data_IF_241531063224
#
_entry.id   IF_241531063224
#
_cell.length_a   1.000
_cell.length_b   1.000
_cell.length_c   1.000
_cell.angle_alpha   90.00
_cell.angle_beta   90.00
_cell.angle_gamma   90.00
#
_symmetry.space_group_name_H-M   'P 1'
#
loop_
_entity.id
_entity.type
_entity.pdbx_description
1 polymer ?
#
# COMPACT_ATOMS: atom_id res chain seq x y z
N UNK A 1 -14.18 -9.69 -50.06
CA UNK A 1 -15.67 -9.90 -49.98
C UNK A 1 -16.42 -10.56 -49.01
N UNK A 2 -15.64 -11.29 -47.71
CA UNK A 2 -16.21 -12.07 -46.54
C UNK A 2 -16.84 -11.19 -46.29
N UNK A 3 -16.13 -10.20 -45.53
CA UNK A 3 -16.91 -9.04 -44.41
C UNK A 3 -17.77 -8.17 -44.58
N UNK A 4 -18.47 -8.22 -45.49
CA UNK A 4 -19.79 -7.74 -45.94
C UNK A 4 -20.86 -8.80 -45.60
N UNK A 5 -20.75 -9.59 -45.73
CA UNK A 5 -21.63 -10.88 -45.63
C UNK A 5 -21.92 -10.91 -43.71
N UNK A 6 -21.38 -11.10 -43.32
CA UNK A 6 -21.01 -11.53 -41.66
C UNK A 6 -21.77 -10.03 -41.12
N UNK A 7 -21.33 -8.45 -41.20
CA UNK A 7 -21.91 -7.74 -41.23
C UNK A 7 -23.69 -7.34 -41.13
N UNK A 8 -24.08 -8.25 -42.19
CA UNK A 8 -25.76 -7.90 -43.00
C UNK A 8 -26.10 -9.33 -41.96
N UNK A 9 -25.49 -10.25 -41.69
CA UNK A 9 -25.97 -11.24 -41.07
C UNK A 9 -26.26 -11.10 -39.50
N UNK A 10 -25.57 -10.19 -38.71
CA UNK A 10 -25.22 -9.82 -37.32
C UNK A 10 -26.24 -8.31 -37.66
N UNK A 11 -26.12 -7.44 -38.34
CA UNK A 11 -27.47 -6.59 -38.21
C UNK A 11 -28.84 -7.24 -38.92
N UNK A 12 -29.07 -8.25 -39.40
CA UNK A 12 -30.36 -8.84 -39.86
C UNK A 12 -30.61 -9.60 -38.06
N UNK A 13 -29.83 -10.30 -38.01
CA UNK A 13 -30.36 -11.35 -36.77
C UNK A 13 -30.66 -10.08 -35.45
N UNK A 14 -29.85 -8.78 -35.54
CA UNK A 14 -30.13 -7.88 -34.16
C UNK A 14 -31.57 -7.59 -34.25
N UNK A 15 -31.94 -7.28 -36.00
CA UNK A 15 -33.50 -6.26 -36.09
C UNK A 15 -34.33 -7.28 -35.77
N UNK A 16 -34.15 -8.89 -35.55
CA UNK A 16 -35.32 -9.90 -35.40
C UNK A 16 -34.99 -10.05 -34.08
N UNK A 17 -34.03 -9.77 -33.70
CA UNK A 17 -33.90 -10.59 -32.26
C UNK A 17 -34.81 -9.07 -31.36
N UNK A 18 -34.68 -7.81 -32.07
CA UNK A 18 -35.37 -6.36 -31.35
C UNK A 18 -36.95 -6.36 -31.45
N UNK A 19 -37.29 -7.04 -32.54
CA UNK A 19 -38.71 -7.47 -33.01
C UNK A 19 -39.42 -8.35 -32.06
N UNK A 20 -38.93 -9.46 -32.06
CA UNK A 20 -38.85 -11.01 -31.62
C UNK A 20 -38.87 -10.27 -29.58
N UNK A 21 -37.80 -9.12 -28.83
CA UNK A 21 -38.00 -8.73 -27.26
C UNK A 21 -39.14 -8.13 -27.31
N UNK A 22 -39.57 -7.30 -28.19
CA UNK A 22 -40.52 -6.48 -27.97
C UNK A 22 -41.69 -7.01 -28.06
N UNK A 23 -42.68 -8.29 -28.03
CA UNK A 23 -43.53 -8.80 -28.27
C UNK A 23 -43.80 -9.02 -26.71
N UNK A 24 -45.34 -8.80 -26.56
CA UNK A 24 -45.94 -9.22 -24.69
C UNK A 24 -45.75 -10.18 -24.25
N UNK A 25 -45.58 -11.20 -24.45
CA UNK A 25 -45.59 -12.60 -24.26
C UNK A 25 -43.58 -13.00 -24.29
N UNK A 26 -42.99 -12.37 -24.62
CA UNK A 26 -41.29 -12.37 -24.00
C UNK A 26 -41.25 -11.32 -23.31
N UNK A 27 -41.63 -10.20 -23.25
CA UNK A 27 -41.65 -9.39 -22.32
C UNK A 27 -42.08 -9.74 -21.07
N UNK A 28 -43.33 -10.57 -20.48
CA UNK A 28 -43.40 -11.14 -19.56
C UNK A 28 -42.60 -12.38 -18.99
N UNK A 29 -42.41 -12.85 -20.32
CA UNK A 29 -41.06 -13.78 -19.65
C UNK A 29 -40.02 -13.58 -19.17
N UNK A 30 -39.23 -12.46 -19.90
CA UNK A 30 -38.31 -12.07 -19.33
C UNK A 30 -37.85 -11.45 -18.24
N UNK A 31 -39.53 -10.76 -17.92
CA UNK A 31 -39.95 -10.40 -16.33
C UNK A 31 -39.95 -11.37 -15.56
N UNK A 32 -40.29 -12.66 -15.53
CA UNK A 32 -40.31 -13.24 -14.50
C UNK A 32 -38.89 -14.36 -14.38
N UNK A 33 -38.33 -14.34 -15.87
CA UNK A 33 -37.14 -14.37 -15.77
C UNK A 33 -35.72 -13.84 -14.91
N UNK A 34 -35.77 -12.37 -15.22
CA UNK A 34 -35.11 -11.94 -14.57
C UNK A 34 -35.89 -12.28 -12.90
N UNK A 35 -36.61 -11.80 -12.40
CA UNK A 35 -37.32 -12.26 -10.99
C UNK A 35 -36.73 -13.65 -10.74
N UNK A 36 -36.83 -14.41 -11.22
CA UNK A 36 -36.40 -15.84 -10.86
C UNK A 36 -34.72 -15.60 -10.56
N UNK A 37 -34.15 -15.09 -11.57
CA UNK A 37 -32.30 -14.92 -11.64
C UNK A 37 -32.24 -13.74 -10.71
N UNK A 38 -32.80 -12.91 -10.27
CA UNK A 38 -32.50 -12.37 -9.27
C UNK A 38 -32.19 -12.67 -7.49
N UNK A 39 -33.77 -12.91 -7.57
CA UNK A 39 -33.83 -14.46 -6.60
C UNK A 39 -32.72 -15.64 -6.44
N UNK A 40 -32.62 -16.11 -7.34
CA UNK A 40 -31.42 -17.31 -7.06
C UNK A 40 -30.46 -16.54 -6.99
N UNK A 41 -30.10 -15.16 -7.52
CA UNK A 41 -28.49 -14.68 -7.19
C UNK A 41 -28.28 -13.77 -5.68
N UNK A 42 -29.50 -13.60 -5.08
CA UNK A 42 -29.86 -13.23 -3.44
C UNK A 42 -29.48 -14.64 -2.84
N UNK A 43 -30.17 -15.85 -3.16
CA UNK A 43 -29.97 -16.95 -2.63
C UNK A 43 -28.74 -17.74 -2.48
N UNK A 44 -28.10 -17.39 -3.70
CA UNK A 44 -26.70 -17.87 -3.93
C UNK A 44 -25.02 -16.47 -3.31
N UNK A 45 -25.82 -16.00 -2.92
CA UNK A 45 -24.95 -14.72 -2.30
C UNK A 45 -25.17 -15.01 -0.29
N UNK A 46 -26.20 -14.73 0.05
CA UNK A 46 -26.58 -15.85 1.60
C UNK A 46 -25.27 -16.89 1.48
N UNK A 47 -24.89 -17.97 1.03
CA UNK A 47 -24.06 -18.88 1.01
C UNK A 47 -23.15 -18.68 1.71
N UNK A 48 -22.64 -19.31 3.08
CA UNK A 48 -21.31 -18.86 3.42
C UNK A 48 -20.28 -19.61 2.58
N UNK A 49 -18.92 -18.96 2.07
CA UNK A 49 -17.70 -19.35 1.63
C UNK A 49 -16.48 -19.13 1.91
N UNK A 50 -16.04 -20.20 1.76
CA UNK A 50 -13.98 -19.70 2.22
C UNK A 50 -13.15 -18.62 0.96
N UNK A 51 -12.34 -17.89 1.63
CA UNK A 51 -11.60 -17.32 0.75
C UNK A 51 -10.27 -16.75 1.52
N UNK A 52 -9.59 -17.08 0.88
CA UNK A 52 -7.87 -15.90 1.33
C UNK A 52 -8.25 -14.71 0.45
N UNK A 53 -7.68 -13.84 1.94
CA UNK A 53 -7.64 -12.19 1.30
C UNK A 53 -6.16 -11.98 1.83
N UNK A 54 -5.54 -10.60 1.02
CA UNK A 54 -4.11 -10.51 1.88
C UNK A 54 -4.39 -8.97 2.17
N UNK A 55 -3.98 -8.75 3.07
CA UNK A 55 -4.02 -7.80 4.27
C UNK A 55 -2.53 -6.96 3.94
N UNK A 56 -2.43 -5.80 3.64
CA UNK A 56 -0.90 -5.20 3.99
C UNK A 56 -0.95 -4.75 5.33
N UNK A 57 0.26 -4.73 6.35
CA UNK A 57 0.93 -4.66 7.17
C UNK A 57 1.95 -3.29 7.05
N UNK A 58 1.57 -2.71 8.12
CA UNK A 58 1.86 -0.95 8.77
C UNK A 58 2.73 -1.06 9.97
N UNK A 59 3.30 -0.78 10.22
CA UNK A 59 4.39 -1.26 10.99
C UNK A 59 4.60 0.66 11.64
N UNK A 60 4.09 1.01 13.04
CA UNK A 60 4.18 2.26 13.26
C UNK A 60 4.78 2.38 14.86
N UNK A 61 5.31 3.36 15.21
CA UNK A 61 5.71 3.73 16.35
C UNK A 61 6.97 3.15 16.96
N UNK A 62 7.84 3.35 15.61
CA UNK A 62 9.36 2.91 15.55
C UNK A 62 9.98 4.34 15.88
N UNK A 63 10.73 4.25 17.14
CA UNK A 63 11.67 6.04 16.96
C UNK A 63 12.69 5.66 15.81
N UNK A 64 13.27 7.05 15.64
CA UNK A 64 14.24 7.20 14.36
C UNK A 64 15.43 6.45 14.62
N UNK A 65 16.10 6.47 15.81
CA UNK A 65 17.00 5.77 15.99
C UNK A 65 17.15 4.59 16.41
N UNK A 66 15.77 3.80 15.95
CA UNK A 66 16.00 2.13 15.83
C UNK A 66 15.87 1.84 14.35
N UNK A 67 16.92 0.69 14.16
CA UNK A 67 16.43 0.27 12.84
C UNK A 67 15.93 -1.14 12.95
N UNK A 68 15.49 -1.57 12.35
CA UNK A 68 14.87 -3.04 12.27
C UNK A 68 15.96 -3.72 11.25
N UNK A 69 16.11 -4.57 12.04
CA UNK A 69 17.19 -5.73 11.37
C UNK A 69 17.33 -6.81 10.01
N UNK A 70 15.80 -7.33 10.97
CA UNK A 70 15.22 -8.14 10.39
C UNK A 70 14.08 -7.58 9.37
N UNK A 71 13.66 -8.46 8.00
CA UNK A 71 12.51 -8.35 7.42
C UNK A 71 11.35 -8.91 7.40
N UNK A 72 10.53 -8.18 8.54
CA UNK A 72 9.37 -8.31 8.56
C UNK A 72 8.50 -8.70 7.94
N UNK A 73 7.46 -9.18 7.66
CA UNK A 73 6.18 -9.63 6.28
C UNK A 73 5.58 -8.28 6.19
N UNK A 74 4.99 -8.08 5.07
CA UNK A 74 4.42 -6.81 4.57
C UNK A 74 3.17 -7.06 4.23
N UNK A 75 2.65 -8.29 4.28
CA UNK A 75 1.30 -8.75 3.66
C UNK A 75 1.22 -10.02 4.73
N UNK A 76 -0.15 -10.26 5.45
CA UNK A 76 -1.16 -10.78 5.98
C UNK A 76 -2.05 -11.38 5.08
N UNK A 77 -1.78 -12.63 5.08
CA UNK A 77 -2.49 -13.67 4.27
C UNK A 77 -3.60 -14.41 5.34
N UNK A 78 -5.03 -14.05 5.32
CA UNK A 78 -6.49 -14.50 6.47
C UNK A 78 -7.13 -15.71 5.45
N UNK A 79 -7.31 -16.92 5.90
CA UNK A 79 -8.14 -17.24 5.38
C UNK A 79 -9.55 -17.33 5.85
N UNK A 80 -10.59 -16.98 5.83
CA UNK A 80 -11.67 -16.07 6.57
C UNK A 80 -12.72 -17.06 5.87
N UNK A 81 -14.13 -17.21 6.56
CA UNK A 81 -15.18 -17.78 6.27
C UNK A 81 -16.58 -16.90 6.22
N UNK A 82 -17.28 -16.19 5.51
CA UNK A 82 -18.24 -15.66 5.59
C UNK A 82 -19.48 -15.38 4.48
N UNK A 83 -20.52 -15.00 4.46
CA UNK A 83 -21.66 -14.72 3.41
C UNK A 83 -21.16 -14.23 2.20
N UNK A 84 -21.07 -14.77 0.97
CA UNK A 84 -20.85 -13.92 -0.09
C UNK A 84 -21.28 -12.67 -0.05
N UNK A 85 -21.99 -12.30 0.14
CA UNK A 85 -21.93 -10.56 0.16
C UNK A 85 -21.07 -10.21 1.03
N UNK A 86 -20.16 -10.00 2.09
CA UNK A 86 -19.54 -9.99 2.68
C UNK A 86 -18.03 -9.91 2.18
N UNK A 87 -17.86 -11.24 1.55
CA UNK A 87 -16.66 -11.39 0.60
C UNK A 87 -16.18 -10.94 -0.58
N UNK A 88 -17.39 -9.77 -1.36
CA UNK A 88 -17.44 -9.08 -2.25
C UNK A 88 -17.24 -7.76 -1.24
N UNK A 89 -17.75 -7.56 -0.32
CA UNK A 89 -17.23 -6.03 0.19
C UNK A 89 -15.77 -6.14 0.13
N UNK A 90 -15.32 -6.99 0.78
CA UNK A 90 -13.45 -7.21 1.08
C UNK A 90 -12.79 -7.29 -0.44
N UNK A 91 -13.45 -7.55 -1.71
CA UNK A 91 -12.72 -7.16 -2.94
C UNK A 91 -12.70 -5.89 -3.29
N UNK A 92 -14.02 -5.46 -3.15
CA UNK A 92 -13.98 -3.85 -3.72
C UNK A 92 -13.72 -3.00 -2.91
N UNK A 93 -13.83 -2.94 -1.61
CA UNK A 93 -12.58 -2.22 -0.71
C UNK A 93 -11.40 -2.39 -0.91
N UNK A 94 -10.40 -1.32 -0.98
CA UNK A 94 -8.94 -1.44 -1.14
C UNK A 94 -8.68 -1.80 0.54
N UNK A 95 -8.41 -2.98 0.80
CA UNK A 95 -8.23 -3.20 2.28
C UNK A 95 -7.25 -2.41 3.04
N UNK A 96 -7.62 -1.98 4.13
CA UNK A 96 -7.04 -0.84 5.09
C UNK A 96 -6.09 -1.95 5.59
N UNK A 97 -4.80 -1.25 5.32
CA UNK A 97 -3.43 -1.50 6.00
C UNK A 97 -3.95 -2.06 7.25
N UNK A 98 -3.50 -3.26 8.28
CA UNK A 98 -3.57 -3.36 9.11
C UNK A 98 -2.40 -2.47 10.04
N UNK A 99 -2.39 -1.64 11.17
CA UNK A 99 -1.56 -1.06 11.73
C UNK A 99 -1.15 -1.97 13.12
N UNK A 100 0.32 -1.87 13.38
CA UNK A 100 0.84 -3.03 14.17
C UNK A 100 1.39 -2.21 14.97
N UNK A 101 0.92 -1.51 16.42
CA UNK A 101 2.28 -0.54 17.35
C UNK A 101 2.78 -1.07 17.66
N UNK A 102 4.34 -0.50 17.62
CA UNK A 102 5.46 -1.37 18.02
C UNK A 102 6.45 -0.21 19.33
N UNK A 103 4.97 1.02 19.44
CA UNK A 103 5.63 1.82 20.36
C UNK A 103 5.66 0.93 21.71
N UNK A 104 6.63 0.86 22.46
CA UNK A 104 7.33 -0.04 23.41
C UNK A 104 8.38 0.76 24.19
N UNK A 105 8.92 0.10 25.19
CA UNK A 105 10.19 0.47 25.45
C UNK A 105 11.58 -0.43 24.49
N UNK A 106 12.63 0.45 23.60
CA UNK A 106 13.42 -0.14 23.51
C UNK A 106 14.83 0.07 23.56
N UNK A 107 15.51 -1.45 23.50
CA UNK A 107 17.05 -1.29 24.32
C UNK A 107 17.86 -1.14 23.20
N UNK A 108 19.04 -1.50 23.87
CA UNK A 108 20.36 -1.53 22.93
C UNK A 108 19.66 -2.63 21.49
N UNK A 109 19.37 -3.44 21.58
CA UNK A 109 19.69 -4.90 21.05
C UNK A 109 18.19 -5.23 21.45
N UNK A 110 16.75 -5.93 20.56
CA UNK A 110 15.97 -6.82 21.30
C UNK A 110 15.56 -7.46 20.06
N UNK A 111 14.33 -8.35 20.50
CA UNK A 111 13.55 -8.90 19.66
C UNK A 111 11.64 -8.20 20.22
N UNK A 112 11.09 -8.19 19.14
CA UNK A 112 9.65 -8.17 19.62
C UNK A 112 9.00 -9.29 18.97
N UNK A 113 8.49 -9.88 19.81
CA UNK A 113 7.11 -11.07 18.99
C UNK A 113 5.73 -10.77 19.34
N UNK A 114 5.07 -10.58 18.15
CA UNK A 114 3.70 -10.30 18.26
C UNK A 114 2.68 -11.51 17.89
N UNK A 115 2.02 -11.91 19.38
CA UNK A 115 1.87 -13.48 19.11
C UNK A 115 0.39 -13.54 18.07
N UNK A 116 -0.36 -14.63 17.96
CA UNK A 116 -1.40 -14.51 17.35
C UNK A 116 -2.45 -14.18 17.58
N UNK A 117 -2.69 -13.92 18.70
CA UNK A 117 -3.56 -13.62 19.96
C UNK A 117 -3.98 -12.04 19.70
N UNK A 118 -2.32 -11.25 19.60
CA UNK A 118 -2.55 -9.91 19.27
C UNK A 118 -2.67 -9.53 18.18
N UNK A 119 -2.72 -10.77 17.35
CA UNK A 119 -2.78 -10.00 15.69
C UNK A 119 -4.41 -11.04 15.79
N UNK A 120 -4.59 -11.67 15.94
CA UNK A 120 -6.55 -12.16 15.87
C UNK A 120 -7.38 -11.03 16.23
N UNK A 121 -7.25 -10.37 17.75
CA UNK A 121 -7.69 -9.41 18.40
C UNK A 121 -7.55 -7.86 18.04
N UNK A 122 -6.77 -7.49 16.91
CA UNK A 122 -6.24 -6.64 15.97
C UNK A 122 -7.40 -6.52 14.66
N UNK A 123 -7.51 -7.95 14.05
CA UNK A 123 -8.35 -8.09 13.12
C UNK A 123 -9.58 -8.45 13.27
N UNK A 124 -9.95 -8.43 14.69
CA UNK A 124 -11.28 -8.42 14.86
C UNK A 124 -12.11 -7.11 14.58
N UNK A 125 -11.22 -5.91 14.58
CA UNK A 125 -11.63 -4.56 14.43
C UNK A 125 -11.40 -3.54 12.85
N UNK A 126 -11.36 -4.77 11.99
CA UNK A 126 -11.07 -4.58 10.65
C UNK A 126 -12.18 -5.65 10.03
N UNK A 127 -12.47 -6.74 10.19
CA UNK A 127 -13.55 -7.59 9.67
C UNK A 127 -14.74 -7.41 10.12
N UNK A 128 -15.76 -8.07 9.49
CA UNK A 128 -17.23 -7.67 9.98
C UNK A 128 -17.33 -8.64 11.10
N UNK A 129 -18.19 -8.52 12.38
CA UNK A 129 -18.67 -9.21 12.97
C UNK A 129 -19.00 -11.16 12.33
N UNK A 130 -19.52 -11.20 11.74
CA UNK A 130 -20.15 -11.77 11.03
C UNK A 130 -18.91 -13.06 10.02
N UNK A 131 -17.60 -12.67 9.97
CA UNK A 131 -16.22 -13.33 9.63
C UNK A 131 -15.80 -14.07 10.31
N UNK A 132 -15.31 -15.59 9.98
CA UNK A 132 -14.87 -16.12 10.98
C UNK A 132 -13.36 -16.57 10.49
N UNK A 133 -12.44 -16.20 10.80
CA UNK A 133 -10.97 -16.49 10.58
C UNK A 133 -10.46 -17.82 11.08
N UNK A 134 -10.65 -18.09 9.95
CA UNK A 134 -9.83 -19.69 9.85
C UNK A 134 -8.78 -20.21 10.03
N UNK A 135 -7.85 -19.16 9.09
CA UNK A 135 -6.37 -19.31 9.35
C UNK A 135 -5.83 -18.06 9.20
N UNK A 136 -4.42 -18.23 10.04
CA UNK A 136 -3.58 -16.54 9.88
C UNK A 136 -2.37 -17.02 9.59
N UNK A 137 -1.79 -16.57 8.24
CA UNK A 137 -0.35 -16.84 7.69
C UNK A 137 0.69 -15.31 7.42
N UNK A 138 1.88 -15.22 8.01
CA UNK A 138 2.12 -15.77 9.34
C UNK A 138 1.47 -15.71 10.58
N UNK A 139 1.57 -16.86 11.65
CA UNK A 139 1.01 -17.41 12.92
C UNK A 139 1.29 -16.23 13.62
N UNK A 140 2.76 -15.97 13.55
CA UNK A 140 3.65 -14.61 14.56
C UNK A 140 4.18 -14.23 13.59
N UNK A 141 4.77 -13.00 14.40
CA UNK A 141 5.10 -11.86 13.37
C UNK A 141 6.25 -11.53 14.62
N UNK A 142 7.84 -11.94 14.19
CA UNK A 142 9.44 -11.44 14.71
C UNK A 142 9.48 -10.38 14.34
N UNK A 143 10.24 -9.38 15.40
CA UNK A 143 10.64 -8.14 14.44
C UNK A 143 11.96 -8.21 15.50
N UNK A 144 13.33 -7.95 14.61
CA UNK A 144 14.07 -8.13 15.66
C UNK A 144 14.80 -6.23 15.40
N UNK A 145 15.07 -5.88 16.66
CA UNK A 145 15.85 -4.44 16.07
C UNK A 145 17.01 -4.01 17.66
N UNK A 146 17.93 -2.90 16.50
CA UNK A 146 18.86 -2.48 17.25
C UNK A 146 19.03 -0.92 17.31
N UNK A 147 19.43 -0.57 18.34
CA UNK A 147 19.74 0.93 18.36
C UNK A 147 21.14 1.41 17.71
N UNK A 148 20.27 2.76 16.93
CA UNK A 148 21.51 3.34 16.03
C UNK A 148 21.86 4.16 17.06
N UNK A 149 23.34 4.27 17.11
CA UNK A 149 24.00 5.66 17.68
C UNK A 149 23.59 6.95 16.35
N UNK A 150 23.87 8.20 17.50
CA UNK A 150 23.51 9.53 16.67
C UNK A 150 24.41 10.47 16.53
N UNK A 151 25.07 10.93 15.18
CA UNK A 151 26.14 11.91 15.11
C UNK A 151 25.64 12.80 14.37
N UNK A 152 26.59 14.48 14.82
CA UNK A 152 25.81 15.21 14.80
C UNK A 152 26.78 15.81 13.36
N UNK A 153 27.02 16.07 12.28
CA UNK A 153 27.82 16.13 10.69
C UNK A 153 27.50 17.57 10.56
N UNK A 154 28.61 18.08 10.14
CA UNK A 154 28.29 19.21 9.37
C UNK A 154 28.42 18.48 7.69
N UNK A 155 27.64 19.40 6.89
CA UNK A 155 27.50 19.20 5.56
C UNK A 155 28.51 20.01 4.61
N UNK A 156 28.72 19.10 3.81
CA UNK A 156 29.94 19.83 2.45
C UNK A 156 29.48 19.89 1.29
N UNK A 157 28.60 20.92 0.94
CA UNK A 157 28.21 21.20 -0.21
C UNK A 157 29.23 20.80 -1.61
N UNK A 158 28.98 20.26 -2.58
CA UNK A 158 29.52 20.34 -3.46
C UNK A 158 29.17 21.34 -4.80
N UNK A 159 29.46 22.52 -5.34
CA UNK A 159 28.86 23.28 -6.02
C UNK A 159 29.47 23.76 -6.90
N UNK A 160 29.04 23.56 -8.36
CA UNK A 160 29.65 24.07 -9.91
C UNK A 160 29.10 25.46 -10.04
N UNK A 161 29.41 26.78 -9.96
CA UNK A 161 28.48 27.71 -10.38
C UNK A 161 29.67 28.33 -11.45
N UNK A 162 28.46 29.31 -12.31
CA UNK A 162 28.95 30.14 -13.33
C UNK A 162 27.88 31.30 -12.81
N UNK A 163 28.65 32.11 -12.76
CA UNK A 163 28.16 34.03 -12.76
C UNK A 163 27.44 34.59 -13.60
N UNK A 164 26.75 34.95 -13.86
CA UNK A 164 25.94 35.93 -15.14
C UNK A 164 26.59 37.00 -15.55
N UNK A 165 27.17 37.93 -16.37
CA UNK A 165 27.87 38.95 -16.83
C UNK A 165 27.20 39.93 -15.26
N UNK A 166 28.23 40.84 -15.57
CA UNK A 166 28.60 41.61 -14.44
C UNK A 166 28.00 41.76 -13.26
N UNK A 167 27.85 40.15 -12.69
CA UNK A 167 27.16 40.13 -11.25
C UNK A 167 28.71 39.17 -10.63
N UNK A 168 28.78 39.39 -8.72
CA UNK A 168 29.61 39.00 -8.11
C UNK A 168 29.12 38.33 -7.22
N UNK A 169 29.55 37.96 -6.16
CA UNK A 169 29.63 37.23 -4.87
C UNK A 169 29.72 38.38 -4.33
N UNK A 170 29.12 38.49 -2.98
CA UNK A 170 29.08 39.96 -2.04
C UNK A 170 29.29 39.06 -0.71
N UNK A 171 28.61 38.07 -0.48
CA UNK A 171 28.73 37.21 0.86
C UNK A 171 29.39 36.03 0.58
N UNK A 172 29.78 35.41 1.64
CA UNK A 172 30.42 34.04 1.93
C UNK A 172 29.26 32.79 1.70
N UNK A 173 29.15 32.05 1.04
CA UNK A 173 28.45 30.92 0.79
C UNK A 173 28.02 30.12 1.86
N UNK A 174 26.98 30.44 2.15
CA UNK A 174 26.54 29.54 3.28
C UNK A 174 25.87 28.15 2.85
N UNK A 175 25.44 27.55 3.81
CA UNK A 175 24.41 26.46 3.35
C UNK A 175 23.63 26.25 4.65
N UNK A 176 22.12 26.68 4.86
CA UNK A 176 21.21 26.09 5.60
C UNK A 176 20.60 24.69 5.36
N UNK A 177 20.12 24.15 6.26
CA UNK A 177 21.28 23.66 7.16
C UNK A 177 22.91 23.62 7.55
N UNK A 178 23.55 23.84 8.08
CA UNK A 178 24.61 23.44 7.71
C UNK A 178 25.35 22.28 8.75
N UNK A 179 24.60 21.99 9.38
CA UNK A 179 24.66 20.37 10.34
C UNK A 179 23.39 19.33 10.34
N UNK A 180 23.37 18.39 10.04
CA UNK A 180 22.34 17.37 10.22
C UNK A 180 22.76 16.47 11.14
N UNK A 181 22.26 15.75 11.68
CA UNK A 181 21.56 14.56 12.57
C UNK A 181 21.69 13.15 12.02
N UNK A 182 22.77 12.54 11.93
CA UNK A 182 22.60 10.89 11.21
C UNK A 182 22.67 10.39 11.70
N UNK A 183 21.70 9.05 12.17
CA UNK A 183 21.73 7.83 12.56
C UNK A 183 22.43 6.85 11.91
N UNK A 184 23.18 5.86 12.48
CA UNK A 184 23.54 4.57 12.18
C UNK A 184 24.49 3.99 13.01
N UNK A 185 25.12 2.74 12.32
CA UNK A 185 26.29 1.68 13.66
C UNK A 185 27.52 2.55 13.79
N UNK A 186 27.51 2.55 15.15
CA UNK A 186 28.31 3.12 15.74
C UNK A 186 29.57 3.26 14.65
N UNK A 187 30.50 2.12 14.60
CA UNK A 187 31.69 1.93 14.20
C UNK A 187 31.67 2.73 12.48
N UNK A 188 30.21 3.11 11.66
CA UNK A 188 30.43 3.57 10.43
C UNK A 188 30.24 5.52 10.77
N UNK A 189 29.86 5.71 12.05
CA UNK A 189 29.35 6.98 12.53
C UNK A 189 30.85 8.21 13.10
N UNK A 190 31.73 6.42 13.81
CA UNK A 190 33.28 7.49 14.05
C UNK A 190 33.82 7.34 13.30
N UNK A 191 33.89 7.10 11.76
CA UNK A 191 34.89 7.00 10.29
C UNK A 191 34.37 8.44 9.68
N UNK A 192 32.92 8.45 9.96
CA UNK A 192 32.48 9.87 9.08
C UNK A 192 32.32 11.11 10.05
N UNK A 193 32.94 12.47 8.81
CA UNK A 193 33.39 13.40 9.48
C UNK A 193 33.17 14.00 9.11
N UNK A 194 31.84 14.03 7.55
CA UNK A 194 31.29 15.18 6.73
C UNK A 194 30.43 14.62 5.56
N UNK A 195 28.88 15.27 6.11
CA UNK A 195 28.12 14.95 5.20
C UNK A 195 28.43 15.83 3.66
N UNK A 196 28.90 14.82 2.48
CA UNK A 196 28.72 15.50 1.31
C UNK A 196 27.52 15.45 0.37
N UNK A 197 26.99 16.40 -0.02
CA UNK A 197 25.77 16.80 -1.04
C UNK A 197 25.95 16.28 -2.31
N UNK A 198 24.89 15.70 -3.14
CA UNK A 198 25.42 15.61 -4.58
C UNK A 198 25.39 16.79 -5.03
N UNK A 199 26.47 16.33 -6.30
CA UNK A 199 26.83 18.23 -7.13
C UNK A 199 25.68 19.11 -7.79
N UNK A 200 25.57 20.01 -7.07
CA UNK A 200 24.72 20.99 -7.47
C UNK A 200 25.38 21.66 -8.63
N UNK A 201 25.02 21.96 -9.65
CA UNK A 201 25.86 22.86 -10.57
C UNK A 201 24.95 23.73 -11.10
N UNK A 202 24.92 25.48 -10.79
CA UNK A 202 24.36 26.68 -10.94
C UNK A 202 24.96 27.30 -12.22
N UNK A 203 24.55 27.21 -13.74
CA UNK A 203 24.73 27.87 -14.49
C UNK A 203 24.16 29.42 -14.37
N UNK A 204 25.13 30.58 -14.74
CA UNK A 204 24.69 32.03 -14.75
C UNK A 204 23.58 32.20 -13.97
N UNK A 205 24.30 32.05 -12.40
CA UNK A 205 23.49 33.09 -11.28
C UNK A 205 23.75 34.30 -11.54
N UNK A 206 22.15 34.74 -11.29
CA UNK A 206 22.25 36.36 -11.32
C UNK A 206 21.39 36.62 -9.88
N UNK A 207 20.90 35.60 -9.01
CA UNK A 207 20.43 35.71 -7.61
C UNK A 207 20.75 34.96 -7.10
N UNK A 208 20.13 34.93 -5.82
CA UNK A 208 20.65 33.78 -4.46
C UNK A 208 19.44 32.49 -4.66
N UNK A 209 20.00 31.54 -4.23
CA UNK A 209 19.44 30.15 -4.56
C UNK A 209 19.06 29.44 -3.16
#
# INVERSE_FOLDING_TARGET
MADNSFKQILKYSFTKIKTFLFSKDVFIFLLFFIFSAGLWFVNALGKERERTIYIPLLYTGVPQNIAITNQPPKILSLKIKDEGMNLLQYRQKNLTPITINLSRTFYEKGRIMITPDQISSNLLRYLQPTTLILETKPDSIVIEYEKLSSAVLPIECKIKYSLAQQHMIVDEIYIQPNKMTVFGPKLLLSNLKTIKTETLVLPNLNDTV
#
